data_IF_417948967675
#
_entry.id   IF_417948967675
#
_cell.length_a   1.000
_cell.length_b   1.000
_cell.length_c   1.000
_cell.angle_alpha   90.00
_cell.angle_beta   90.00
_cell.angle_gamma   90.00
#
_symmetry.space_group_name_H-M   'P 1'
#
loop_
_entity.id
_entity.type
_entity.pdbx_description
1 polymer ?
#
# COMPACT_ATOMS: atom_id res chain seq x y z
N UNK A 1 -15.83 6.79 1.31
CA UNK A 1 -16.71 5.87 2.00
C UNK A 1 -15.56 4.34 2.16
N UNK A 2 -15.09 3.46 3.11
CA UNK A 2 -14.46 2.30 2.76
C UNK A 2 -14.43 1.17 1.90
N UNK A 3 -16.10 0.90 1.71
CA UNK A 3 -16.74 0.39 0.23
C UNK A 3 -16.64 0.72 -0.87
N UNK A 4 -16.53 2.11 -1.06
CA UNK A 4 -16.14 2.44 -2.63
C UNK A 4 -15.17 2.68 -2.85
N UNK A 5 -13.54 2.89 -1.92
CA UNK A 5 -12.11 2.30 -2.10
C UNK A 5 -12.53 0.80 -2.94
N UNK A 6 -12.93 -0.05 -1.56
CA UNK A 6 -12.53 -1.58 -1.64
C UNK A 6 -12.61 -1.86 -3.48
N UNK A 7 -13.63 -1.69 -3.80
CA UNK A 7 -13.86 -2.09 -5.38
C UNK A 7 -12.69 -1.35 -6.61
N UNK A 8 -12.56 -0.09 -6.00
CA UNK A 8 -12.02 0.80 -7.18
C UNK A 8 -11.00 -0.02 -7.77
N UNK A 9 -10.22 -0.45 -7.22
CA UNK A 9 -8.64 -0.65 -7.83
C UNK A 9 -9.40 -1.66 -9.03
N UNK A 10 -10.45 -2.88 -8.93
CA UNK A 10 -10.52 -3.50 -9.53
C UNK A 10 -11.57 -3.21 -10.89
N UNK A 11 -12.39 -1.93 -10.50
CA UNK A 11 -12.90 -1.59 -11.57
C UNK A 11 -11.74 -0.50 -12.63
N UNK A 12 -11.14 0.03 -11.80
CA UNK A 12 -9.58 0.49 -12.83
C UNK A 12 -9.01 -0.53 -13.77
N UNK A 13 -9.01 -1.60 -13.15
CA UNK A 13 -7.84 -2.71 -13.88
C UNK A 13 -8.70 -3.33 -14.99
N UNK A 14 -10.40 -3.00 -14.80
CA UNK A 14 -11.01 -3.50 -16.10
C UNK A 14 -11.63 -2.29 -16.96
N UNK A 15 -11.27 -1.13 -16.50
CA UNK A 15 -11.53 -0.08 -17.67
C UNK A 15 -10.16 0.63 -18.01
N UNK A 16 -8.99 0.57 -17.68
CA UNK A 16 -7.75 1.19 -17.98
C UNK A 16 -7.32 -0.15 -18.93
N UNK A 17 -6.38 0.30 -19.53
CA UNK A 17 -5.31 -0.43 -19.86
C UNK A 17 -4.14 -1.12 -19.72
N UNK A 18 -3.80 -0.01 -18.51
CA UNK A 18 -3.02 -0.13 -17.24
C UNK A 18 -3.23 1.05 -16.39
N UNK A 19 -2.45 0.84 -15.09
CA UNK A 19 -2.78 2.05 -13.91
C UNK A 19 -1.29 2.45 -13.18
N UNK A 20 -1.72 3.63 -12.86
CA UNK A 20 -0.15 4.46 -12.60
C UNK A 20 -0.55 4.20 -11.06
N UNK A 21 0.27 3.36 -10.16
CA UNK A 21 0.47 3.60 -8.75
C UNK A 21 1.66 4.24 -8.23
N UNK A 22 1.43 4.84 -7.16
CA UNK A 22 2.68 5.97 -6.49
C UNK A 22 2.35 5.46 -5.44
N UNK A 23 3.97 5.48 -4.57
CA UNK A 23 3.87 5.12 -3.64
C UNK A 23 3.67 6.01 -2.28
N UNK A 24 3.50 6.03 -1.04
CA UNK A 24 2.89 6.90 -0.46
C UNK A 24 3.08 6.09 1.23
N UNK A 25 3.78 7.17 2.26
CA UNK A 25 3.95 6.02 3.34
C UNK A 25 3.66 7.01 4.57
N UNK A 26 2.92 8.02 4.34
CA UNK A 26 2.46 8.92 5.51
C UNK A 26 1.04 9.98 5.01
N UNK A 27 0.77 10.77 5.48
CA UNK A 27 -0.41 11.09 4.98
C UNK A 27 0.03 12.46 3.87
N UNK A 28 1.33 13.06 4.55
CA UNK A 28 1.83 14.25 3.58
C UNK A 28 2.47 13.32 2.18
N UNK A 29 2.94 12.79 2.25
CA UNK A 29 2.82 11.93 0.63
C UNK A 29 1.93 10.81 0.25
N UNK A 30 0.97 10.73 0.89
CA UNK A 30 -0.51 10.59 0.46
C UNK A 30 -1.29 11.65 0.01
N UNK A 31 -0.97 12.80 0.46
CA UNK A 31 -2.11 14.24 -0.08
C UNK A 31 -0.94 14.48 -1.26
N UNK A 32 0.13 14.26 -1.07
CA UNK A 32 1.01 14.93 -2.29
C UNK A 32 0.27 13.87 -3.92
N UNK A 33 0.37 12.35 -3.40
CA UNK A 33 -0.10 11.41 -4.66
C UNK A 33 -1.47 11.93 -5.05
N UNK A 34 -2.26 12.15 -3.86
CA UNK A 34 -3.72 12.07 -4.31
C UNK A 34 -3.85 13.50 -5.00
N UNK A 35 -3.22 14.91 -5.06
CA UNK A 35 -3.14 15.88 -6.35
C UNK A 35 -2.11 16.42 -7.16
N UNK A 36 -1.13 15.41 -7.32
CA UNK A 36 -0.80 15.89 -7.95
C UNK A 36 -1.22 15.35 -9.36
N UNK A 37 -0.46 16.13 -10.32
CA UNK A 37 -1.43 16.16 -12.12
C UNK A 37 0.02 16.70 -12.82
N UNK A 38 0.00 16.34 -14.05
CA UNK A 38 0.28 16.68 -15.35
C UNK A 38 -0.10 16.79 -16.72
N UNK A 39 -0.17 18.12 -16.99
CA UNK A 39 -0.57 18.06 -18.43
C UNK A 39 0.67 17.33 -19.70
N UNK A 40 0.02 16.50 -20.35
CA UNK A 40 0.94 16.14 -21.68
C UNK A 40 -0.03 15.91 -22.59
N UNK A 41 0.49 16.41 -23.62
CA UNK A 41 -0.29 16.03 -25.41
C UNK A 41 -2.16 16.21 -24.95
N UNK A 42 -2.56 17.17 -24.40
CA UNK A 42 -3.45 18.30 -24.41
C UNK A 42 -4.06 17.09 -23.44
N UNK A 43 -3.84 16.45 -22.50
CA UNK A 43 -4.36 15.43 -21.50
C UNK A 43 -4.17 15.68 -19.67
N UNK A 44 -4.50 15.77 -19.36
CA UNK A 44 -4.70 15.72 -18.18
C UNK A 44 -4.03 14.26 -17.38
N UNK A 45 -2.64 13.92 -16.84
CA UNK A 45 -2.64 12.77 -16.05
C UNK A 45 -1.94 13.11 -14.75
N UNK A 46 -2.45 11.25 -13.78
CA UNK A 46 -2.40 11.65 -12.45
C UNK A 46 -2.39 10.03 -12.29
N UNK A 47 -2.31 9.84 -10.91
CA UNK A 47 -1.79 8.53 -10.50
C UNK A 47 -3.14 8.41 -9.90
N UNK A 48 -3.48 6.68 -10.31
CA UNK A 48 -4.82 6.12 -10.30
C UNK A 48 -5.15 5.53 -8.80
N UNK A 49 -3.76 4.94 -8.22
CA UNK A 49 -3.97 4.28 -6.67
C UNK A 49 -2.35 4.53 -6.01
N UNK A 50 -2.36 4.13 -5.07
CA UNK A 50 -1.60 3.95 -3.63
C UNK A 50 -0.94 2.99 -3.80
N UNK A 51 0.64 2.74 -3.64
CA UNK A 51 1.01 1.57 -3.20
C UNK A 51 1.82 2.31 -1.30
N UNK A 52 1.40 1.14 -0.52
CA UNK A 52 2.28 1.16 0.76
C UNK A 52 3.02 0.40 1.42
N UNK A 53 4.16 1.13 0.74
CA UNK A 53 5.58 0.00 0.93
C UNK A 53 5.86 -0.16 2.25
N UNK A 54 6.45 -1.88 2.44
CA UNK A 54 6.98 -1.97 3.51
C UNK A 54 8.49 -1.39 3.96
N UNK A 55 9.13 -1.27 2.76
CA UNK A 55 10.37 -0.41 2.68
C UNK A 55 10.32 0.68 3.35
N UNK A 56 9.37 1.91 2.12
CA UNK A 56 9.55 3.13 2.62
C UNK A 56 9.16 3.36 4.13
N UNK A 57 7.63 2.45 4.54
CA UNK A 57 7.19 2.43 5.90
C UNK A 57 8.35 2.51 6.98
N UNK A 58 8.73 1.32 6.87
CA UNK A 58 10.12 0.89 7.97
C UNK A 58 11.10 1.69 7.72
N UNK A 59 11.86 2.59 6.40
CA UNK A 59 12.59 3.58 6.85
C UNK A 59 12.44 4.72 7.06
N UNK A 60 11.07 5.44 6.72
CA UNK A 60 10.35 6.47 7.28
C UNK A 60 10.22 6.63 9.15
N UNK A 61 10.43 5.16 9.56
CA UNK A 61 10.00 4.91 10.92
C UNK A 61 11.94 4.52 11.46
N UNK A 62 12.76 4.74 10.27
CA UNK A 62 14.10 4.55 10.79
C UNK A 62 14.49 3.03 11.37
N UNK A 63 13.60 2.35 10.86
CA UNK A 63 14.07 0.78 10.77
C UNK A 63 14.08 -0.13 9.62
N UNK A 64 14.77 -1.18 9.54
CA UNK A 64 15.14 -1.77 8.81
C UNK A 64 13.94 -2.89 7.84
N UNK A 65 13.68 -3.07 6.63
CA UNK A 65 12.67 -3.89 6.02
C UNK A 65 12.64 -4.93 6.33
N UNK A 66 12.27 -5.94 7.21
CA UNK A 66 12.26 -6.91 7.67
C UNK A 66 11.40 -7.85 8.73
N UNK A 67 9.75 -6.94 8.06
CA UNK A 67 9.09 -6.85 9.09
C UNK A 67 9.14 -6.80 10.45
N UNK A 68 9.64 -5.96 10.96
CA UNK A 68 9.91 -5.14 12.28
C UNK A 68 8.98 -4.59 12.65
N UNK A 69 8.27 -3.74 11.15
CA UNK A 69 7.39 -2.95 11.92
C UNK A 69 6.18 -3.61 11.84
N UNK A 70 5.58 -3.42 13.10
CA UNK A 70 4.58 -4.67 13.02
C UNK A 70 3.04 -4.17 12.40
N UNK A 71 2.20 -5.18 12.42
CA UNK A 71 0.85 -4.81 11.89
C UNK A 71 0.39 -3.23 12.43
N UNK A 72 -0.03 -3.51 13.91
CA UNK A 72 -0.66 -2.52 14.09
C UNK A 72 -0.26 -1.07 13.45
N UNK A 73 1.31 -0.83 13.67
CA UNK A 73 1.96 0.17 13.38
C UNK A 73 1.86 0.62 11.65
N UNK A 74 1.87 -0.70 10.86
CA UNK A 74 1.35 -0.36 9.85
C UNK A 74 0.09 0.03 9.53
N UNK A 75 -0.88 -0.29 10.28
CA UNK A 75 -2.33 0.12 10.13
C UNK A 75 -2.22 2.17 10.39
N UNK A 76 -1.92 2.18 11.22
CA UNK A 76 -1.75 3.45 11.85
C UNK A 76 -1.18 4.13 10.31
N UNK A 77 0.05 4.00 9.37
CA UNK A 77 0.55 4.63 8.62
C UNK A 77 -0.68 4.51 7.69
N UNK A 78 -1.71 3.47 7.16
CA UNK A 78 -2.66 3.12 6.28
C UNK A 78 -3.91 3.92 7.04
N UNK A 79 -4.04 4.41 8.07
CA UNK A 79 -5.14 5.59 8.70
C UNK A 79 -4.61 7.29 8.52
N UNK A 80 -3.17 7.30 8.59
CA UNK A 80 -2.78 8.80 7.77
C UNK A 80 -3.05 8.88 6.25
N UNK A 81 -2.65 7.87 5.60
CA UNK A 81 -3.18 8.18 4.19
C UNK A 81 -4.57 8.38 3.90
N UNK A 82 -5.48 7.36 4.67
CA UNK A 82 -6.90 7.27 4.52
C UNK A 82 -7.43 8.60 4.83
N UNK A 83 -7.39 9.36 5.88
CA UNK A 83 -7.28 10.83 6.12
C UNK A 83 -7.19 11.79 5.46
N UNK A 84 -6.40 11.58 4.30
CA UNK A 84 -5.86 13.06 3.10
C UNK A 84 -6.49 11.99 1.55
N UNK A 85 -6.55 11.20 1.14
CA UNK A 85 -6.89 10.45 -0.22
C UNK A 85 -8.13 9.57 0.22
N UNK A 86 -8.46 9.66 -1.38
CA UNK A 86 -9.46 8.91 -1.94
C UNK A 86 -9.04 7.69 -2.54
N UNK A 87 -7.89 7.66 -3.20
CA UNK A 87 -7.39 6.77 -4.37
C UNK A 87 -7.18 5.28 -3.49
N UNK A 88 -7.77 3.97 -4.55
CA UNK A 88 -7.27 2.75 -3.50
C UNK A 88 -6.35 2.56 -3.66
N UNK A 89 -5.88 1.83 -2.37
CA UNK A 89 -4.86 1.80 -1.72
C UNK A 89 -4.11 -0.04 -1.79
N UNK A 90 -3.35 -0.52 -2.63
CA UNK A 90 -2.40 -1.92 -2.43
C UNK A 90 -1.15 -1.60 -1.56
N UNK A 91 -1.71 -2.60 -0.76
CA UNK A 91 -0.38 -2.79 0.63
C UNK A 91 0.49 -3.82 0.30
N UNK A 92 1.71 -3.55 0.42
CA UNK A 92 2.60 -4.40 0.63
C UNK A 92 2.62 -5.12 2.16
N UNK A 93 2.16 -6.67 2.15
CA UNK A 93 1.82 -7.31 3.15
C UNK A 93 3.10 -8.06 3.70
N UNK A 94 4.25 -8.04 3.28
CA UNK A 94 5.71 -8.13 3.93
C UNK A 94 5.33 -9.57 3.34
N UNK A 95 5.55 -10.73 4.61
CA UNK A 95 5.48 -11.99 4.14
C UNK A 95 3.66 -12.58 4.41
N UNK A 96 3.03 -11.93 4.75
CA UNK A 96 1.74 -11.98 5.56
C UNK A 96 2.26 -12.28 6.97
N UNK A 97 3.27 -12.30 7.94
CA UNK A 97 3.13 -12.98 9.25
C UNK A 97 2.85 -14.35 9.28
N UNK A 98 2.18 -14.60 10.49
CA UNK A 98 1.40 -15.52 10.67
C UNK A 98 0.52 -16.29 10.16
N UNK A 99 0.10 -17.53 9.42
CA UNK A 99 -0.83 -17.88 8.98
C UNK A 99 -1.68 -17.60 9.51
N UNK A 100 -1.97 -17.94 10.74
CA UNK A 100 -3.02 -18.06 11.83
C UNK A 100 -3.40 -16.90 11.95
N UNK A 101 -2.90 -15.42 12.35
CA UNK A 101 -3.07 -14.12 12.15
C UNK A 101 -3.97 -13.50 10.93
N UNK A 102 -2.97 -14.18 9.90
CA UNK A 102 -3.17 -13.66 8.35
C UNK A 102 -4.60 -12.76 7.98
N UNK A 103 -5.34 -14.10 8.57
CA UNK A 103 -7.13 -13.93 8.23
C UNK A 103 -7.69 -13.00 9.39
N UNK A 104 -7.31 -12.30 9.89
CA UNK A 104 -7.35 -11.45 10.98
C UNK A 104 -7.45 -10.30 10.35
N UNK A 105 -5.98 -10.10 10.14
CA UNK A 105 -5.35 -8.69 9.56
C UNK A 105 -5.76 -8.42 8.24
N UNK A 106 -6.49 -9.24 7.08
CA UNK A 106 -7.48 -9.17 5.79
C UNK A 106 -8.40 -8.66 6.86
N UNK A 107 -9.34 -9.13 7.49
CA UNK A 107 -10.56 -9.07 7.49
C UNK A 107 -10.37 -7.35 7.98
N UNK A 108 -9.12 -7.05 9.13
CA UNK A 108 -9.32 -5.18 9.34
C UNK A 108 -8.77 -4.55 8.50
N UNK A 109 -8.08 -4.96 7.15
CA UNK A 109 -7.89 -3.99 6.22
C UNK A 109 -8.84 -3.72 5.02
N UNK A 110 -9.61 -5.09 5.04
CA UNK A 110 -10.58 -4.78 4.50
C UNK A 110 -12.17 -3.82 5.07
N UNK A 111 -11.78 -4.11 6.50
CA UNK A 111 -12.94 -3.25 7.25
C UNK A 111 -12.62 -1.31 6.61
N UNK A 112 -10.59 -1.00 6.97
CA UNK A 112 -10.65 0.03 6.45
C UNK A 112 -10.58 0.18 5.53
N UNK A 113 -11.21 -0.56 4.14
CA UNK A 113 -11.12 -0.02 2.76
C UNK A 113 -9.72 0.08 2.04
N UNK A 114 -8.74 -1.25 2.74
CA UNK A 114 -7.39 -1.32 1.55
C UNK A 114 -7.67 -2.52 0.56
N UNK A 115 -7.45 -1.84 -0.99
CA UNK A 115 -8.22 -2.39 -2.34
C UNK A 115 -7.27 -3.64 -2.42
N UNK A 116 -6.19 -3.76 -2.07
CA UNK A 116 -5.87 -5.24 -2.38
C UNK A 116 -4.60 -5.23 -1.60
N UNK A 117 -3.80 -6.56 -1.44
CA UNK A 117 -2.71 -6.47 -0.22
C UNK A 117 -1.73 -7.56 -1.20
N UNK A 118 -0.77 -7.68 -1.43
CA UNK A 118 0.63 -8.18 -1.62
C UNK A 118 1.25 -8.75 -0.68
N UNK A 119 2.23 -10.28 -1.03
CA UNK A 119 2.26 -10.77 0.24
C UNK A 119 3.13 -11.46 -0.40
N UNK A 120 4.95 -11.52 -0.12
CA UNK A 120 5.63 -12.43 -0.72
C UNK A 120 5.73 -13.65 -0.28
N UNK A 121 6.06 -14.36 -1.30
CA UNK A 121 5.93 -16.50 -1.04
C UNK A 121 7.32 -16.81 -0.62
N UNK A 122 7.88 -16.25 0.56
CA UNK A 122 8.91 -16.89 0.89
C UNK A 122 8.88 -17.56 2.31
N UNK A 123 10.20 -18.67 2.42
CA UNK A 123 9.88 -19.58 3.30
C UNK A 123 10.83 -18.99 4.51
N UNK A 124 10.49 -18.64 5.77
CA UNK A 124 11.00 -18.43 6.74
C UNK A 124 11.36 -16.58 7.26
N UNK A 125 12.17 -16.01 8.00
CA UNK A 125 11.91 -14.57 8.36
C UNK A 125 12.28 -14.03 6.83
N UNK A 126 11.79 -12.92 6.92
CA UNK A 126 12.10 -11.67 5.41
C UNK A 126 13.54 -10.98 5.93
N UNK A 127 13.87 -11.13 4.52
CA UNK A 127 15.04 -10.69 5.03
C UNK A 127 15.74 -9.52 3.87
N UNK A 128 15.92 -8.26 4.17
CA UNK A 128 15.71 -7.20 2.96
C UNK A 128 16.54 -8.07 1.19
N UNK A 129 15.82 -7.81 0.34
CA UNK A 129 16.24 -8.51 -0.68
C UNK A 129 17.54 -7.78 -1.67
N UNK A 130 17.66 -6.64 -1.42
CA UNK A 130 19.00 -5.88 -1.57
C UNK A 130 20.30 -6.34 -0.82
N UNK A 131 20.37 -6.97 0.15
CA UNK A 131 21.37 -7.36 0.72
C UNK A 131 21.75 -9.10 0.62
N UNK A 132 21.63 -9.30 -0.44
CA UNK A 132 22.34 -10.95 -0.91
C UNK A 132 21.54 -11.54 0.19
N UNK A 133 20.47 -12.64 -0.36
CA UNK A 133 20.15 -13.93 0.75
C UNK A 133 21.04 -15.11 0.37
N UNK A 134 21.74 -15.20 1.31
CA UNK A 134 22.92 -16.86 0.85
C UNK A 134 21.72 -17.57 2.20
#
# INVERSE_FOLDING_TARGET
MPQERLGALRRLLREKPYIRVMEAHNGLTARIVETVSAESEGQTRSFDAMWVSSLCDSTAKGKPDIELVDFSSRVETIQQIMEVSTKPIILDGDTGGLVEHLVFHVRTLERLGVSAIIIEDKVGLKKNSLFGTD
#
